data_IF_815724165663
#
_entry.id   IF_815724165663
#
_cell.length_a   1.000
_cell.length_b   1.000
_cell.length_c   1.000
_cell.angle_alpha   90.00
_cell.angle_beta   90.00
_cell.angle_gamma   90.00
#
_symmetry.space_group_name_H-M   'P 1'
#
loop_
_entity.id
_entity.type
_entity.pdbx_description
1 polymer ?
#
# COMPACT_ATOMS: atom_id res chain seq x y z
N UNK A 1 7.38 4.33 -4.33
CA UNK A 1 8.17 2.91 -4.97
C UNK A 1 9.82 3.27 -3.59
N UNK A 2 10.13 4.14 -4.40
CA UNK A 2 11.54 4.46 -3.35
C UNK A 2 11.51 3.99 -1.65
N UNK A 3 10.03 4.29 -1.40
CA UNK A 3 9.88 4.61 -0.04
C UNK A 3 9.97 2.69 0.42
N UNK A 4 9.15 2.25 -0.37
CA UNK A 4 9.20 0.44 -0.09
C UNK A 4 10.38 0.35 -0.23
N UNK A 5 11.55 0.45 -1.25
CA UNK A 5 12.61 -0.17 -1.02
C UNK A 5 13.27 0.24 -0.03
N UNK A 6 13.20 1.77 0.65
CA UNK A 6 13.52 1.78 2.06
C UNK A 6 13.03 1.31 3.03
N UNK A 7 11.86 0.82 3.00
CA UNK A 7 11.80 0.17 4.14
C UNK A 7 11.71 -1.47 4.25
N UNK A 8 12.10 -1.86 3.10
CA UNK A 8 12.92 -3.07 2.63
C UNK A 8 13.82 -3.29 3.34
N UNK A 9 14.92 -1.98 3.20
CA UNK A 9 16.47 -2.06 3.10
C UNK A 9 16.69 -1.18 4.07
N UNK A 10 16.41 -0.94 5.65
CA UNK A 10 16.87 0.15 6.00
C UNK A 10 17.85 0.47 6.59
N UNK A 11 19.05 -0.51 6.23
CA UNK A 11 20.55 -0.25 6.41
C UNK A 11 21.41 0.52 4.96
N UNK A 12 20.34 -0.05 4.00
CA UNK A 12 21.05 0.75 2.53
C UNK A 12 20.83 1.80 2.45
N UNK A 13 21.60 2.78 1.16
CA UNK A 13 21.47 4.24 0.99
C UNK A 13 19.95 3.83 -0.99
N UNK A 14 19.04 4.48 -0.20
CA UNK A 14 18.33 4.16 -1.68
C UNK A 14 18.06 5.38 -2.34
N UNK A 15 18.21 5.59 -3.42
CA UNK A 15 18.71 6.77 -4.42
C UNK A 15 16.85 7.04 -5.49
N UNK A 16 16.56 7.87 -5.13
CA UNK A 16 15.64 8.72 -5.86
C UNK A 16 16.62 10.14 -7.01
N UNK A 17 16.50 9.48 -8.53
CA UNK A 17 17.12 10.61 -8.73
C UNK A 17 16.12 11.86 -9.10
N UNK A 18 15.37 12.15 -8.53
CA UNK A 18 14.11 13.13 -8.77
C UNK A 18 12.93 12.91 -7.65
N UNK A 19 12.87 13.99 -6.69
CA UNK A 19 12.51 13.91 -5.58
C UNK A 19 10.60 14.06 -6.00
N UNK A 20 10.93 14.49 -7.08
CA UNK A 20 9.01 15.08 -7.40
C UNK A 20 8.54 13.78 -8.50
N UNK A 21 8.94 12.62 -8.68
CA UNK A 21 8.98 11.54 -9.27
C UNK A 21 7.94 10.07 -8.42
N UNK A 22 6.41 11.23 -8.58
CA UNK A 22 5.40 10.51 -7.66
C UNK A 22 4.68 9.66 -9.20
N UNK A 23 3.78 8.72 -8.23
CA UNK A 23 2.54 8.64 -8.49
C UNK A 23 1.04 8.98 -8.30
N UNK A 24 0.30 9.64 -9.07
CA UNK A 24 -0.62 10.29 -9.59
C UNK A 24 -2.06 9.86 -8.47
N UNK A 25 -1.51 8.58 -8.94
CA UNK A 25 -2.77 7.46 -8.46
C UNK A 25 -2.31 7.53 -7.07
N UNK A 26 -1.05 7.00 -6.45
CA UNK A 26 -0.30 7.22 -4.96
C UNK A 26 -1.00 8.28 -4.52
N UNK A 27 -1.70 9.69 -4.82
CA UNK A 27 -2.18 10.62 -4.27
C UNK A 27 -3.15 10.79 -4.00
N UNK A 28 -4.25 10.01 -4.82
CA UNK A 28 -5.61 9.77 -4.45
C UNK A 28 -5.91 9.01 -3.40
N UNK A 29 -5.60 8.71 -2.07
CA UNK A 29 -5.39 8.43 -0.85
C UNK A 29 -4.13 8.50 0.18
N UNK A 30 -4.75 9.19 1.29
CA UNK A 30 -3.90 9.15 2.32
C UNK A 30 -4.54 8.39 3.29
N UNK A 31 -3.08 7.94 4.40
CA UNK A 31 -3.37 7.04 5.53
C UNK A 31 -4.43 7.52 6.40
N UNK A 32 -4.96 8.80 6.35
CA UNK A 32 -6.31 9.35 7.35
C UNK A 32 -7.47 8.52 6.66
N UNK A 33 -7.69 8.73 5.42
CA UNK A 33 -8.53 8.11 4.69
C UNK A 33 -8.75 6.46 4.62
N UNK A 34 -7.39 5.87 5.03
CA UNK A 34 -7.43 4.47 4.95
C UNK A 34 -7.75 4.49 6.78
N UNK A 35 -7.73 4.94 7.48
CA UNK A 35 -8.64 5.09 8.95
C UNK A 35 -10.25 5.08 8.87
N UNK A 36 -10.15 6.02 8.41
CA UNK A 36 -11.81 6.61 8.13
C UNK A 36 -12.46 5.71 7.74
N UNK A 37 -12.29 4.34 6.73
CA UNK A 37 -12.33 3.39 6.08
C UNK A 37 -12.30 2.23 7.15
N UNK A 38 -11.97 2.05 8.03
CA UNK A 38 -12.33 1.34 9.08
C UNK A 38 -12.54 1.41 10.04
N UNK A 39 -13.09 2.59 10.33
CA UNK A 39 -13.87 3.17 11.58
C UNK A 39 -15.50 3.08 10.81
N UNK A 40 -15.59 3.41 9.23
CA UNK A 40 -16.71 2.85 8.78
C UNK A 40 -17.33 1.37 8.77
N UNK A 41 -16.06 0.71 8.43
CA UNK A 41 -16.40 -0.92 8.22
C UNK A 41 -15.41 -1.32 8.98
N UNK A 42 -15.98 -1.63 10.36
CA UNK A 42 -14.92 -2.50 11.36
C UNK A 42 -14.84 -4.11 11.23
N UNK A 43 -13.85 -4.68 11.20
CA UNK A 43 -13.70 -6.04 10.66
C UNK A 43 -13.15 -6.45 9.42
N UNK A 44 -13.20 -6.01 8.63
CA UNK A 44 -12.82 -6.14 6.93
C UNK A 44 -11.22 -5.49 6.75
N UNK A 45 -10.53 -6.73 6.39
CA UNK A 45 -9.21 -6.36 5.64
C UNK A 45 -8.98 -5.90 4.57
N UNK A 46 -7.81 -4.43 4.51
CA UNK A 46 -7.69 -3.72 3.77
C UNK A 46 -6.46 -4.33 2.88
N UNK A 47 -6.70 -4.44 1.93
CA UNK A 47 -5.55 -4.60 0.56
C UNK A 47 -5.53 -3.14 0.05
N UNK A 48 -4.21 -2.71 0.24
CA UNK A 48 -3.76 -1.84 -0.90
C UNK A 48 -2.74 -1.99 -2.05
N UNK A 49 -2.98 -1.53 -3.67
CA UNK A 49 -2.07 -1.17 -4.06
C UNK A 49 -0.58 -1.04 -4.37
N UNK A 50 0.39 -1.41 -4.69
CA UNK A 50 1.97 -1.12 -4.61
C UNK A 50 2.17 -0.08 -4.24
N UNK A 51 1.46 1.00 -5.43
CA UNK A 51 1.66 2.17 -5.65
C UNK A 51 0.51 3.55 -4.71
N UNK A 52 0.98 3.54 -3.23
CA UNK A 52 0.45 4.00 -2.46
C UNK A 52 1.41 4.40 -1.68
N UNK A 53 1.34 5.38 -1.10
CA UNK A 53 2.81 6.13 -0.18
C UNK A 53 2.47 5.02 1.07
N UNK A 54 3.58 5.03 1.80
CA UNK A 54 4.17 4.06 3.09
C UNK A 54 3.04 4.27 4.31
N UNK A 55 2.73 5.31 4.50
CA UNK A 55 1.41 6.15 5.10
C UNK A 55 0.49 5.38 5.19
N UNK A 56 -0.33 5.36 3.92
CA UNK A 56 -1.10 3.93 3.51
C UNK A 56 -0.83 2.72 3.76
N UNK A 57 0.51 2.14 3.31
CA UNK A 57 0.63 0.80 3.53
C UNK A 57 1.14 0.22 5.38
N UNK A 58 1.16 1.22 6.03
CA UNK A 58 1.27 0.81 7.45
C UNK A 58 -0.42 0.86 8.17
N UNK A 59 -1.54 1.21 7.18
CA UNK A 59 -2.63 1.25 7.55
C UNK A 59 -3.62 -0.11 7.05
N UNK A 60 -2.39 -0.44 6.04
CA UNK A 60 -3.40 -2.13 5.06
C UNK A 60 -2.68 -3.46 6.17
N UNK A 61 -3.36 -4.54 6.03
CA UNK A 61 -3.12 -5.89 6.14
C UNK A 61 -2.15 -6.18 5.28
N UNK A 62 -2.20 -5.84 3.68
CA UNK A 62 -1.34 -6.30 2.82
C UNK A 62 -1.14 -5.35 1.43
N UNK A 63 -0.14 -5.14 1.16
CA UNK A 63 0.30 -4.27 0.26
C UNK A 63 0.54 -5.62 -1.40
N UNK A 64 -0.23 -4.99 -2.31
CA UNK A 64 -0.42 -6.40 -3.13
C UNK A 64 0.11 -5.51 -5.12
N UNK A 65 1.07 -6.11 -5.85
CA UNK A 65 1.22 -5.76 -6.77
C UNK A 65 -0.37 -6.66 -7.64
N UNK A 66 -0.76 -6.08 -8.92
CA UNK A 66 -1.32 -6.40 -9.79
C UNK A 66 -1.25 -7.99 -10.18
N UNK A 67 -0.38 -8.43 -10.41
CA UNK A 67 0.07 -9.88 -10.39
C UNK A 67 -0.46 -10.57 -9.36
N UNK A 68 -0.36 -10.08 -8.19
CA UNK A 68 -0.60 -11.24 -6.89
C UNK A 68 -1.55 -11.07 -6.18
N UNK A 69 -2.64 -9.80 -6.64
CA UNK A 69 -4.10 -9.52 -6.27
C UNK A 69 -4.77 -10.57 -5.89
N UNK A 70 -5.30 -11.17 -7.05
CA UNK A 70 -6.10 -12.23 -6.81
C UNK A 70 -5.48 -13.67 -5.90
N UNK A 71 -4.22 -13.46 -5.73
CA UNK A 71 -4.18 -14.39 -4.74
C UNK A 71 -3.71 -13.71 -3.15
N UNK A 72 -3.83 -12.59 -3.24
CA UNK A 72 -3.74 -12.17 -1.90
C UNK A 72 -5.46 -12.56 -1.26
N UNK A 73 -6.18 -12.29 -2.52
CA UNK A 73 -7.51 -12.31 -2.06
C UNK A 73 -8.24 -13.83 -1.74
N UNK A 74 -7.87 -14.72 -2.20
CA UNK A 74 -8.11 -16.16 -1.94
C UNK A 74 -7.46 -16.61 -0.64
N UNK A 75 -6.50 -15.68 0.10
CA UNK A 75 -6.07 -16.18 0.84
C UNK A 75 -6.79 -15.84 1.93
N UNK A 76 -7.51 -14.47 1.54
CA UNK A 76 -8.66 -14.12 2.53
C UNK A 76 -10.25 -14.92 2.45
N UNK A 77 -10.12 -15.96 1.65
CA UNK A 77 -11.10 -16.36 1.32
C UNK A 77 -12.35 -15.69 0.59
N UNK A 78 -11.58 -14.70 -0.20
CA UNK A 78 -12.67 -14.18 -1.27
C UNK A 78 -12.95 -14.98 -2.59
N UNK A 79 -14.00 -15.37 -3.25
CA UNK A 79 -13.64 -15.80 -4.15
C UNK A 79 -14.30 -14.90 -5.18
N UNK A 80 -13.84 -14.71 -6.35
CA UNK A 80 -14.62 -13.72 -7.37
C UNK A 80 -15.51 -14.64 -8.00
#
# INVERSE_FOLDING_TARGET
>A
MAETAKILNPERRVLIPDLQAGCSLAASISGQDVRLLKERYPGVPVVTYVNTSAEVKAESDVAALLRTLCRSLRRWGWSA
#
